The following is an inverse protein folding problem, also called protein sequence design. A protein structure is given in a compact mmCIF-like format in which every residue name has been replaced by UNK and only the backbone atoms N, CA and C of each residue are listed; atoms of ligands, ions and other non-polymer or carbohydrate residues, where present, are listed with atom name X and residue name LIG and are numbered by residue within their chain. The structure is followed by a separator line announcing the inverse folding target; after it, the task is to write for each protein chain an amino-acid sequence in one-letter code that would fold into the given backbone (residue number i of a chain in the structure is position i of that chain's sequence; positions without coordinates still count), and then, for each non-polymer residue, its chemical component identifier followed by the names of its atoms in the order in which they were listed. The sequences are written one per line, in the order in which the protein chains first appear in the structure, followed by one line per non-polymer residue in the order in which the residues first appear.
data_IF_859995030575
#
_entry.id   IF_859995030575
#
_cell.length_a   1.000
_cell.length_b   1.000
_cell.length_c   1.000
_cell.angle_alpha   90.00
_cell.angle_beta   90.00
_cell.angle_gamma   90.00
#
_symmetry.space_group_name_H-M   'P 1'
#
loop_
_entity.id
_entity.type
_entity.pdbx_description
1 polymer ?
2 non-polymer ?
#
# COMPACT_ATOMS: atom_id res chain seq x y z
N UNK A 1 4.45 4.72 -4.76
CA UNK A 1 4.07 5.60 -3.71
C UNK A 1 2.66 5.32 -3.33
N UNK A 2 2.28 4.09 -3.51
CA UNK A 2 0.94 3.68 -3.32
C UNK A 2 0.90 2.68 -2.18
N UNK A 3 0.21 3.03 -1.15
CA UNK A 3 0.07 2.20 0.02
C UNK A 3 -1.37 2.13 0.42
N UNK A 4 -1.84 0.96 0.71
CA UNK A 4 -3.18 0.78 1.13
C UNK A 4 -3.24 0.78 2.64
N UNK A 5 -4.26 1.39 3.18
CA UNK A 5 -4.47 1.39 4.61
C UNK A 5 -5.35 0.22 4.97
N UNK A 6 -5.96 -0.34 3.95
CA UNK A 6 -6.81 -1.48 4.10
C UNK A 6 -5.94 -2.70 4.29
N UNK A 7 -6.34 -3.57 5.18
CA UNK A 7 -5.54 -4.74 5.52
C UNK A 7 -5.69 -5.80 4.42
N UNK A 8 -4.58 -6.37 3.91
CA UNK A 8 -3.22 -6.05 4.35
C UNK A 8 -2.66 -4.81 3.65
N UNK A 9 -1.94 -3.96 4.38
CA UNK A 9 -1.35 -2.76 3.81
C UNK A 9 -0.23 -3.13 2.83
N UNK A 10 -0.53 -3.03 1.57
CA UNK A 10 0.41 -3.37 0.53
C UNK A 10 0.95 -2.09 -0.04
N UNK A 11 2.22 -2.08 -0.32
CA UNK A 11 2.84 -0.88 -0.78
C UNK A 11 3.56 -1.12 -2.06
N UNK A 12 3.43 -0.18 -2.92
CA UNK A 12 4.03 -0.21 -4.21
C UNK A 12 4.97 0.97 -4.31
N UNK A 13 6.24 0.75 -4.77
CA UNK A 13 7.27 1.80 -4.94
C UNK A 13 6.76 3.09 -5.64
N UNK A 14 5.68 2.93 -6.40
CA UNK A 14 4.91 4.02 -7.03
C UNK A 14 4.54 5.11 -6.00
#
# INVERSE_FOLDING_TARGET
GRATKSIPPIAFPD
#
